data_IF_557664324980
#
_entry.id   IF_557664324980
#
_cell.length_a   1.000
_cell.length_b   1.000
_cell.length_c   1.000
_cell.angle_alpha   90.00
_cell.angle_beta   90.00
_cell.angle_gamma   90.00
#
_symmetry.space_group_name_H-M   'P 1'
#
loop_
_entity.id
_entity.type
_entity.pdbx_description
1 polymer ?
#
# COMPACT_ATOMS: atom_id res chain seq x y z
N UNK A 1 -7.70 -8.38 20.49
CA UNK A 1 -8.06 -9.07 19.14
C UNK A 1 -7.41 -10.48 18.95
N UNK A 2 -6.10 -10.07 18.98
CA UNK A 2 -5.51 -10.77 18.27
C UNK A 2 -4.94 -10.77 16.90
N UNK A 3 -5.58 -9.78 16.48
CA UNK A 3 -5.67 -9.23 14.73
C UNK A 3 -4.84 -9.21 13.95
N UNK A 4 -3.68 -9.34 15.10
CA UNK A 4 -1.93 -8.84 14.05
C UNK A 4 -2.12 -6.83 13.83
N UNK A 5 -3.31 -6.62 14.34
CA UNK A 5 -3.38 -5.01 13.63
C UNK A 5 -3.74 -3.90 14.89
N UNK A 6 -3.78 -2.90 14.85
CA UNK A 6 -4.47 -1.88 15.76
C UNK A 6 -5.00 -0.48 15.48
N UNK A 7 -5.81 -0.26 15.63
CA UNK A 7 -6.99 1.10 15.37
C UNK A 7 -5.74 2.26 15.24
N UNK A 8 -5.41 3.03 13.72
CA UNK A 8 -5.03 3.84 13.66
C UNK A 8 -4.68 5.12 14.68
N UNK A 9 -6.38 5.35 15.43
CA UNK A 9 -5.92 6.24 16.82
C UNK A 9 -5.15 5.93 17.49
N UNK A 10 -5.06 4.11 18.07
CA UNK A 10 -4.41 3.70 19.07
C UNK A 10 -2.67 3.61 18.64
N UNK A 11 -2.49 3.92 17.70
CA UNK A 11 -0.97 4.40 17.35
C UNK A 11 -0.68 5.72 18.46
N UNK A 12 -0.77 6.57 18.73
CA UNK A 12 -0.23 7.67 19.30
C UNK A 12 0.26 7.40 20.85
N UNK A 13 -1.04 6.15 21.51
CA UNK A 13 -0.51 5.40 22.72
C UNK A 13 0.53 4.35 22.42
N UNK A 14 0.55 3.98 21.64
CA UNK A 14 1.39 3.12 21.54
C UNK A 14 2.64 3.53 21.43
N UNK A 15 3.20 4.53 20.70
CA UNK A 15 4.18 5.02 20.75
C UNK A 15 4.81 5.72 21.66
N UNK A 16 3.58 6.46 22.13
CA UNK A 16 3.89 7.07 23.81
C UNK A 16 4.63 5.52 24.86
N UNK A 17 3.94 4.33 25.01
CA UNK A 17 4.12 3.82 25.78
C UNK A 17 5.78 3.28 25.42
N UNK A 18 6.16 2.77 24.51
CA UNK A 18 6.94 2.24 23.99
C UNK A 18 8.55 3.55 24.70
N UNK A 19 9.35 3.37 25.59
CA UNK A 19 10.35 4.24 25.50
C UNK A 19 11.22 4.23 24.28
N UNK A 20 12.53 5.22 24.09
CA UNK A 20 13.27 5.53 23.41
C UNK A 20 14.68 4.77 23.88
N UNK A 21 15.02 4.31 22.87
CA UNK A 21 15.44 4.63 21.08
C UNK A 21 13.99 4.23 20.29
N UNK A 22 12.98 3.32 20.72
CA UNK A 22 11.75 2.42 19.37
C UNK A 22 11.04 3.24 19.81
N UNK A 23 10.45 3.48 21.06
CA UNK A 23 9.61 4.78 20.94
C UNK A 23 9.90 6.26 20.91
N UNK A 24 8.80 6.97 21.69
CA UNK A 24 9.31 8.52 21.77
C UNK A 24 8.96 8.66 23.64
N UNK A 25 8.49 7.78 24.45
CA UNK A 25 7.93 7.99 25.77
C UNK A 25 7.27 8.93 26.29
N UNK A 26 6.27 8.57 27.52
CA UNK A 26 5.02 9.25 27.61
C UNK A 26 4.85 10.65 27.87
N UNK A 27 5.99 11.34 27.89
CA UNK A 27 6.17 12.86 28.25
C UNK A 27 6.28 13.45 26.80
N UNK A 28 6.55 12.78 25.30
CA UNK A 28 6.42 13.51 24.35
C UNK A 28 5.32 14.46 23.88
N UNK A 29 5.35 14.93 23.10
CA UNK A 29 4.80 16.23 22.73
C UNK A 29 3.69 15.44 21.87
N UNK A 30 2.57 15.99 21.22
CA UNK A 30 1.39 15.47 20.32
C UNK A 30 2.12 15.87 18.64
N UNK A 31 2.97 16.74 18.68
CA UNK A 31 3.60 17.15 17.52
C UNK A 31 4.50 16.56 17.38
N UNK A 32 5.87 16.01 18.24
CA UNK A 32 6.53 15.11 18.13
C UNK A 32 6.27 13.64 17.71
N UNK A 33 5.01 13.24 18.22
CA UNK A 33 4.80 11.27 18.29
C UNK A 33 3.85 11.72 16.73
N UNK A 34 3.06 12.84 16.18
CA UNK A 34 2.77 12.57 15.00
C UNK A 34 3.56 12.88 13.76
N UNK A 35 4.74 13.54 14.10
CA UNK A 35 6.02 13.49 13.40
C UNK A 35 6.65 12.14 13.19
N UNK A 36 6.97 11.38 14.45
CA UNK A 36 7.73 9.86 14.94
C UNK A 36 6.68 9.36 13.94
N UNK A 37 5.37 9.04 13.88
CA UNK A 37 4.50 8.18 13.38
C UNK A 37 4.64 8.15 11.35
N UNK A 38 4.46 10.00 11.52
CA UNK A 38 4.29 9.98 10.01
C UNK A 38 6.03 9.65 9.23
N UNK A 39 6.95 9.23 9.64
CA UNK A 39 8.28 9.23 9.58
C UNK A 39 7.93 7.16 9.43
N UNK A 40 7.36 7.13 10.04
CA UNK A 40 7.07 5.36 10.01
C UNK A 40 6.73 5.11 8.34
N UNK A 41 6.74 3.97 7.45
CA UNK A 41 6.17 3.79 6.75
C UNK A 41 5.19 2.44 6.92
N UNK A 42 4.42 2.94 7.20
CA UNK A 42 3.34 1.86 7.77
C UNK A 42 2.03 1.92 6.74
N UNK A 43 1.48 0.84 6.13
CA UNK A 43 0.26 1.31 5.48
C UNK A 43 -1.10 1.08 6.14
N UNK A 44 -1.76 1.84 6.31
CA UNK A 44 -3.15 0.85 6.74
C UNK A 44 -3.75 0.32 5.85
N UNK A 45 -4.63 -0.44 6.61
CA UNK A 45 -5.45 -1.87 5.83
C UNK A 45 -6.61 -0.76 5.63
N UNK A 46 -7.36 -1.72 4.85
CA UNK A 46 -8.78 -1.00 4.04
C UNK A 46 -10.05 -0.79 5.23
N UNK A 47 -9.66 -1.13 6.36
CA UNK A 47 -10.59 -0.88 7.19
C UNK A 47 -9.79 0.29 8.45
N UNK A 48 -8.87 0.88 7.89
CA UNK A 48 -7.99 1.62 8.89
C UNK A 48 -7.16 1.13 9.51
N UNK A 49 -6.60 0.10 10.03
CA UNK A 49 -5.66 -0.27 11.16
C UNK A 49 -4.18 -0.33 10.56
N UNK A 50 -3.40 -0.78 11.25
CA UNK A 50 -2.17 -0.56 11.18
C UNK A 50 -1.98 -1.91 11.56
N UNK A 51 -0.89 -2.58 10.55
CA UNK A 51 -0.39 -3.74 10.55
C UNK A 51 0.82 -3.79 12.09
N UNK A 52 0.50 -4.52 13.06
CA UNK A 52 1.60 -4.66 14.05
C UNK A 52 3.14 -4.96 13.32
N UNK A 53 3.53 -6.29 12.88
CA UNK A 53 4.96 -6.68 12.29
C UNK A 53 4.99 -5.89 11.31
N UNK A 54 4.33 -5.42 10.43
CA UNK A 54 4.94 -3.98 9.79
C UNK A 54 5.40 -2.56 10.33
N UNK A 55 4.77 -2.11 11.85
CA UNK A 55 4.88 -1.00 12.95
C UNK A 55 6.49 -1.61 13.48
N UNK A 56 6.47 -3.15 14.21
CA UNK A 56 7.62 -3.30 14.65
C UNK A 56 9.17 -2.67 13.72
N UNK A 57 8.54 -3.16 12.86
CA UNK A 57 10.30 -3.17 11.61
C UNK A 57 10.37 -1.92 11.49
N UNK A 58 9.27 -0.94 10.78
CA UNK A 58 9.81 0.28 10.77
C UNK A 58 10.14 1.16 11.97
N UNK A 59 9.60 0.32 13.72
CA UNK A 59 10.63 1.11 14.81
C UNK A 59 12.08 0.28 15.05
N UNK A 60 12.54 -1.11 14.49
CA UNK A 60 13.36 -1.25 14.49
C UNK A 60 14.34 -0.60 13.23
N UNK A 61 13.78 -0.61 12.52
CA UNK A 61 14.30 -0.11 11.28
C UNK A 61 15.32 1.43 11.15
N UNK A 62 14.31 2.18 11.79
CA UNK A 62 14.82 3.35 12.45
C UNK A 62 16.27 3.48 13.73
N UNK A 63 16.10 2.37 14.09
CA UNK A 63 16.99 2.30 15.71
C UNK A 63 18.55 1.69 15.14
N UNK A 64 18.20 0.82 13.87
CA UNK A 64 19.04 -0.07 13.27
C UNK A 64 19.81 0.97 12.42
N UNK A 65 19.60 2.53 11.82
CA UNK A 65 20.36 3.08 11.13
C UNK A 65 20.57 3.04 9.65
N UNK A 66 19.37 1.63 9.20
CA UNK A 66 19.09 1.56 8.16
C UNK A 66 18.53 2.17 7.43
N UNK A 67 19.18 3.49 6.65
CA UNK A 67 18.93 4.60 5.67
C UNK A 67 18.26 3.35 4.22
N UNK A 68 16.94 3.75 4.84
CA UNK A 68 16.68 2.53 2.83
C UNK A 68 16.63 3.67 2.02
N UNK A 69 17.03 3.47 0.99
CA UNK A 69 16.76 4.85 -0.27
C UNK A 69 15.59 4.80 -0.55
N UNK A 70 14.97 5.83 -0.63
CA UNK A 70 13.59 6.08 -0.93
C UNK A 70 13.26 5.42 -2.31
N UNK A 71 11.61 5.55 -2.78
CA UNK A 71 11.22 5.54 -3.65
C UNK A 71 11.38 3.79 -4.28
N UNK A 72 11.33 3.58 -5.80
CA UNK A 72 11.45 1.97 -6.25
C UNK A 72 12.32 1.25 -5.33
N UNK A 73 13.37 1.52 -5.32
CA UNK A 73 14.70 1.26 -5.03
C UNK A 73 14.21 -0.03 -3.37
N UNK A 74 13.30 0.95 -2.58
CA UNK A 74 12.82 0.61 -1.46
C UNK A 74 11.80 -0.60 -1.15
N UNK A 75 10.85 -0.47 -2.42
CA UNK A 75 10.09 -1.27 -2.42
C UNK A 75 10.52 -2.78 -3.08
N UNK A 76 12.03 -2.60 -3.85
CA UNK A 76 12.65 -3.84 -3.80
C UNK A 76 12.87 -4.59 -2.97
N UNK A 77 13.96 -4.11 -2.12
CA UNK A 77 14.55 -4.70 -0.98
C UNK A 77 13.68 -5.17 0.00
N UNK A 78 11.87 -4.04 0.22
CA UNK A 78 11.07 -4.57 0.94
C UNK A 78 10.70 -6.39 0.73
N UNK A 79 10.41 -5.93 -1.20
CA UNK A 79 9.93 -7.52 -1.89
C UNK A 79 10.97 -8.62 -1.47
N UNK A 80 12.33 -8.22 -1.49
CA UNK A 80 13.60 -9.08 -1.52
C UNK A 80 12.99 -9.98 0.09
N UNK A 81 12.85 -8.63 0.98
CA UNK A 81 12.93 -9.17 2.67
C UNK A 81 12.15 -10.36 2.93
N UNK A 82 10.42 -9.75 2.51
CA UNK A 82 9.52 -10.33 2.39
C UNK A 82 9.54 -11.81 1.47
N UNK A 83 9.79 -12.20 0.27
CA UNK A 83 10.34 -13.25 -0.45
C UNK A 83 11.15 -14.68 0.61
N UNK A 84 12.40 -13.38 1.34
CA UNK A 84 13.74 -14.58 2.17
C UNK A 84 13.06 -14.63 3.51
N UNK A 85 11.64 -13.59 4.16
CA UNK A 85 11.34 -14.60 5.29
C UNK A 85 9.73 -14.40 5.06
N UNK A 86 8.91 -15.63 4.80
CA UNK A 86 7.25 -15.46 4.60
C UNK A 86 7.02 -15.80 5.94
N UNK A 87 7.32 -16.58 6.64
CA UNK A 87 6.95 -16.59 7.79
C UNK A 87 6.60 -15.86 8.72
N UNK A 88 7.39 -14.76 8.55
CA UNK A 88 7.91 -13.22 9.76
C UNK A 88 6.39 -11.89 9.00
N UNK A 89 6.61 -12.11 7.65
CA UNK A 89 5.77 -11.34 6.76
C UNK A 89 4.37 -11.70 6.26
N UNK A 90 3.28 -10.34 5.99
CA UNK A 90 2.25 -10.89 5.73
C UNK A 90 2.53 -10.92 4.19
N UNK A 91 1.62 -11.80 3.38
CA UNK A 91 1.98 -11.50 1.85
C UNK A 91 2.29 -10.47 1.31
N UNK A 92 3.04 -10.55 0.62
CA UNK A 92 3.01 -9.07 -0.40
C UNK A 92 1.65 -8.88 -0.76
N UNK A 93 0.29 -7.65 -0.79
CA UNK A 93 -0.20 -8.15 -0.97
C UNK A 93 -0.44 -8.15 -2.81
N UNK A 94 -1.47 -9.60 -3.06
CA UNK A 94 -1.33 -10.04 -4.39
C UNK A 94 -1.95 -8.86 -5.10
N UNK A 95 -1.98 -7.75 -4.80
CA UNK A 95 -3.23 -6.24 -5.39
C UNK A 95 -2.04 -5.90 -6.56
N UNK A 96 -2.35 -7.01 -7.72
CA UNK A 96 -2.45 -5.92 -9.03
C UNK A 96 -1.97 -4.97 -8.63
N UNK A 97 -0.53 -4.60 -9.34
CA UNK A 97 0.33 -3.23 -9.47
C UNK A 97 -1.17 -1.95 -9.23
N UNK A 98 -0.90 -1.20 -8.73
CA UNK A 98 -1.75 -0.19 -9.41
C UNK A 98 -1.67 -0.23 -11.42
N UNK A 99 -0.45 -0.42 -11.32
CA UNK A 99 -0.44 -0.29 -13.06
C UNK A 99 -1.20 -1.21 -13.94
N UNK A 100 -0.94 -2.54 -13.22
CA UNK A 100 -1.81 -3.39 -14.12
C UNK A 100 -3.36 -3.14 -14.12
N UNK A 101 -3.90 -2.66 -13.13
CA UNK A 101 -5.27 -2.34 -12.87
C UNK A 101 -5.49 -0.98 -13.86
N UNK A 102 -4.84 0.02 -13.68
CA UNK A 102 -4.98 0.79 -15.35
C UNK A 102 -4.40 0.30 -16.23
N UNK A 103 -3.66 -0.53 -16.74
CA UNK A 103 -3.93 -1.77 -17.85
C UNK A 103 -4.72 -1.83 -18.36
N UNK A 104 -5.19 -3.03 -17.17
CA UNK A 104 -7.08 -3.31 -17.49
C UNK A 104 -8.12 -2.66 -18.14
N UNK A 105 -7.81 -1.37 -17.09
CA UNK A 105 -8.73 -0.32 -17.25
C UNK A 105 -8.81 0.37 -18.93
N UNK A 106 -7.78 0.52 -19.49
CA UNK A 106 -7.14 1.27 -20.75
C UNK A 106 -7.73 0.06 -21.75
N UNK A 107 -7.45 -1.54 -21.82
CA UNK A 107 -7.89 -2.23 -22.72
C UNK A 107 -9.17 -2.26 -22.62
N UNK A 108 -9.83 -2.36 -21.48
CA UNK A 108 -10.93 -2.36 -21.44
C UNK A 108 -11.85 -0.87 -22.26
N UNK A 109 -11.56 0.27 -22.19
CA UNK A 109 -11.83 1.10 -22.49
C UNK A 109 -11.62 1.07 -24.11
N UNK A 110 -10.54 0.70 -24.41
CA UNK A 110 -10.04 0.62 -26.10
C UNK A 110 -10.75 -0.61 -27.00
N UNK A 111 -11.24 -1.60 -25.79
CA UNK A 111 -12.02 -2.80 -26.57
C UNK A 111 -13.67 -2.28 -26.72
N UNK A 112 -13.96 -1.27 -25.91
CA UNK A 112 -15.30 -0.97 -26.05
C UNK A 112 -15.55 -0.02 -26.94
N UNK A 113 -14.77 1.09 -27.29
CA UNK A 113 -14.56 2.16 -28.77
C UNK A 113 -14.40 1.08 -29.65
N UNK A 114 -13.86 -0.23 -30.17
CA UNK A 114 -13.37 -1.07 -31.20
C UNK A 114 -14.96 -1.70 -31.43
N UNK A 115 -15.27 -2.25 -30.33
CA UNK A 115 -16.88 -2.71 -30.49
C UNK A 115 -17.83 -2.00 -30.67
N UNK A 116 -18.26 -0.60 -30.09
CA UNK A 116 -18.57 0.08 -30.65
C UNK A 116 -18.73 0.56 -32.48
N UNK A 117 -17.44 1.12 -32.50
CA UNK A 117 -17.14 1.39 -34.32
C UNK A 117 -17.10 0.14 -34.98
N UNK A 118 -16.67 -1.36 -34.47
CA UNK A 118 -17.68 -2.16 -35.41
C UNK A 118 -19.43 -2.24 -35.57
N UNK A 119 -19.63 -2.32 -34.58
CA UNK A 119 -21.22 -2.22 -34.48
C UNK A 119 -21.66 -1.14 -35.31
N UNK A 120 -21.16 0.19 -35.04
CA UNK A 120 -21.27 1.43 -36.40
C UNK A 120 -21.13 1.04 -37.56
N UNK A 121 -19.81 0.41 -37.89
CA UNK A 121 -19.56 0.01 -39.76
C UNK A 121 -20.52 -1.35 -40.27
N UNK A 122 -21.19 -2.08 -39.09
CA UNK A 122 -22.34 -2.97 -39.83
C UNK A 122 -23.47 -2.95 -39.82
N UNK A 123 -23.89 -1.73 -39.16
CA UNK A 123 -25.24 -0.61 -39.38
C UNK A 123 -25.00 -0.01 -40.45
N UNK A 124 -24.10 0.81 -40.64
CA UNK A 124 -24.08 1.63 -41.79
C UNK A 124 -23.80 0.41 -43.26
N UNK A 125 -23.37 -0.59 -42.85
CA UNK A 125 -23.10 -1.59 -44.05
C UNK A 125 -24.57 -1.92 -44.27
N UNK A 126 -25.34 -2.20 -43.07
CA UNK A 126 -26.52 -2.97 -43.21
C UNK A 126 -27.49 -1.86 -44.15
N UNK A 127 -27.29 -0.19 -43.22
CA UNK A 127 -28.55 0.95 -44.30
C UNK A 127 -28.04 1.19 -45.55
N UNK A 128 -26.30 0.88 -45.81
CA UNK A 128 -26.27 1.36 -47.29
C UNK A 128 -26.70 -0.18 -48.49
N UNK A 129 -26.89 -1.64 -47.90
CA UNK A 129 -28.02 -2.53 -48.38
C UNK A 129 -28.89 -2.45 -48.80
N UNK A 130 -29.77 -1.50 -47.83
CA UNK A 130 -31.40 -1.19 -48.12
C UNK A 130 -31.88 0.30 -48.55
N UNK A 131 -31.01 1.01 -49.01
CA UNK A 131 -30.91 2.19 -49.89
C UNK A 131 -30.64 1.70 -51.43
#
# INVERSE_FOLDING_TARGET
>A
DGSGTISAMDMDSLIRHIRPPLGVGAKASKVLVLHFIKSLHVPLTVDGRVPFRRTVFELVRRVSECDMPPGEMRDRIEISIRRAFPCIWEPVPDERSWAALMCIIRVQRHWRLVSANRKRRKDQAARSKFA
#
